data_IF_099810645031
#
_entry.id   IF_099810645031
#
_cell.length_a   1.000
_cell.length_b   1.000
_cell.length_c   1.000
_cell.angle_alpha   90.00
_cell.angle_beta   90.00
_cell.angle_gamma   90.00
#
_symmetry.space_group_name_H-M   'P 1'
#
loop_
_entity.id
_entity.type
_entity.pdbx_description
1 polymer ?
#
# COMPACT_ATOMS: atom_id res chain seq x y z
N UNK A 1 8.62 -21.05 -4.89
CA UNK A 1 8.71 -19.35 -5.69
C UNK A 1 10.87 -19.46 -5.11
N UNK A 2 11.27 -19.99 -5.94
CA UNK A 2 12.97 -19.69 -5.68
C UNK A 2 13.18 -18.26 -6.24
N UNK A 3 13.09 -17.05 -5.91
CA UNK A 3 13.47 -16.61 -6.49
C UNK A 3 14.70 -15.79 -5.54
N UNK A 4 15.85 -14.67 -6.22
CA UNK A 4 16.89 -14.59 -5.37
C UNK A 4 16.48 -13.01 -4.67
N UNK A 5 16.91 -12.67 -3.42
CA UNK A 5 16.47 -11.28 -2.63
C UNK A 5 17.91 -11.09 -1.81
N UNK A 6 17.97 -9.70 -2.35
CA UNK A 6 19.10 -9.72 -1.45
C UNK A 6 18.83 -9.38 0.29
N UNK A 7 18.96 -10.12 1.34
CA UNK A 7 18.46 -10.03 2.49
C UNK A 7 19.51 -8.60 3.11
N UNK A 8 19.26 -7.64 3.72
CA UNK A 8 20.22 -6.75 4.16
C UNK A 8 21.01 -7.10 5.52
N UNK A 9 21.48 -7.32 5.10
CA UNK A 9 22.77 -6.91 6.08
C UNK A 9 22.76 -5.45 6.04
N UNK A 10 22.31 -4.72 6.90
CA UNK A 10 22.19 -3.56 7.20
C UNK A 10 21.91 -2.67 5.96
N UNK A 11 20.66 -2.81 5.57
CA UNK A 11 20.38 -0.97 4.74
C UNK A 11 21.39 -0.32 3.60
N UNK A 12 21.41 -0.27 2.79
CA UNK A 12 21.63 -0.05 1.58
C UNK A 12 20.34 0.51 1.13
N UNK A 13 18.95 0.19 1.35
CA UNK A 13 17.96 0.94 1.52
C UNK A 13 17.20 2.44 1.94
N UNK A 14 18.01 3.01 2.48
CA UNK A 14 18.06 4.33 3.09
C UNK A 14 17.62 5.14 2.02
N UNK A 15 16.69 5.66 2.33
CA UNK A 15 16.18 6.91 1.39
C UNK A 15 17.35 8.02 1.63
N UNK A 16 17.84 8.95 1.13
CA UNK A 16 18.65 9.77 0.99
C UNK A 16 17.73 11.15 0.69
N UNK A 17 17.77 11.95 1.20
CA UNK A 17 16.67 13.12 0.67
C UNK A 17 17.95 14.48 0.59
N UNK A 18 17.78 14.69 -0.82
CA UNK A 18 19.28 15.87 -0.83
C UNK A 18 18.42 17.10 -1.11
N UNK A 19 18.60 18.07 -0.48
CA UNK A 19 18.36 19.59 -0.49
C UNK A 19 19.19 20.56 -1.14
N UNK A 20 18.46 22.01 -1.60
CA UNK A 20 19.23 22.55 -2.78
C UNK A 20 20.29 23.38 -1.86
N UNK A 21 20.55 23.51 -0.60
CA UNK A 21 21.64 23.98 0.34
C UNK A 21 22.62 23.02 0.03
N UNK A 22 22.49 21.72 -0.36
CA UNK A 22 23.44 20.53 0.01
C UNK A 22 23.41 19.62 1.00
N UNK A 23 22.73 19.95 1.79
CA UNK A 23 22.44 19.26 3.14
C UNK A 23 21.54 18.06 2.80
N UNK A 24 21.76 17.34 3.56
CA UNK A 24 20.70 15.67 3.32
C UNK A 24 20.17 15.28 4.40
N UNK A 25 19.08 14.60 4.14
CA UNK A 25 18.78 13.74 5.83
C UNK A 25 18.59 12.14 5.13
N UNK A 26 18.77 11.35 5.71
CA UNK A 26 18.75 9.89 5.57
C UNK A 26 20.73 9.58 5.49
N UNK A 27 20.64 8.55 4.04
CA UNK A 27 21.91 7.60 4.28
C UNK A 27 22.56 6.50 4.91
N UNK A 28 23.11 6.09 4.52
CA UNK A 28 23.99 4.68 5.31
C UNK A 28 24.06 4.16 6.85
N UNK A 29 24.13 5.60 7.16
CA UNK A 29 24.52 5.49 8.80
C UNK A 29 23.44 5.75 9.93
N UNK A 30 22.15 5.98 8.99
CA UNK A 30 20.91 5.88 10.09
C UNK A 30 20.44 4.67 9.76
N UNK A 31 21.33 3.53 11.33
CA UNK A 31 20.65 2.68 11.20
C UNK A 31 19.70 2.02 12.24
N UNK A 32 19.02 3.06 13.00
CA UNK A 32 18.40 2.86 14.08
C UNK A 32 17.54 4.20 13.72
N UNK A 33 16.42 4.20 14.92
CA UNK A 33 15.61 6.25 14.98
C UNK A 33 16.51 7.02 15.78
N UNK A 34 17.26 6.46 16.66
CA UNK A 34 18.49 6.98 17.16
C UNK A 34 19.66 8.08 16.46
N UNK A 35 20.20 6.88 15.55
CA UNK A 35 20.89 7.66 14.36
C UNK A 35 20.30 8.58 13.40
N UNK A 36 19.12 8.28 13.60
CA UNK A 36 18.09 9.79 12.68
C UNK A 36 17.96 10.43 13.31
N UNK A 37 17.33 10.69 14.48
CA UNK A 37 17.35 11.47 15.36
C UNK A 37 18.43 12.68 15.69
N UNK A 38 19.77 12.10 16.03
CA UNK A 38 21.05 12.48 16.37
C UNK A 38 20.97 13.74 14.59
N UNK A 39 21.04 12.96 13.30
CA UNK A 39 21.01 13.49 12.45
C UNK A 39 20.11 14.63 12.35
N UNK A 40 18.72 14.42 12.53
CA UNK A 40 17.17 15.69 12.42
C UNK A 40 18.48 16.69 13.47
N UNK A 41 18.54 16.11 14.59
CA UNK A 41 19.30 17.33 15.48
C UNK A 41 20.24 18.67 14.81
N UNK A 42 20.87 17.97 13.87
CA UNK A 42 21.66 18.93 12.89
C UNK A 42 20.73 20.15 12.06
N UNK A 43 19.43 19.78 12.31
CA UNK A 43 18.72 21.23 11.27
C UNK A 43 17.67 21.60 12.35
N UNK A 44 17.24 20.87 13.70
CA UNK A 44 16.39 21.21 14.19
C UNK A 44 16.15 20.20 15.56
N UNK A 45 16.69 20.80 16.80
CA UNK A 45 16.53 19.64 18.18
C UNK A 45 15.20 19.56 18.48
N UNK A 46 14.30 20.36 18.65
CA UNK A 46 13.08 20.10 18.97
C UNK A 46 12.80 19.16 18.17
N UNK A 47 12.69 19.37 16.91
CA UNK A 47 12.45 18.29 15.77
C UNK A 47 12.65 16.30 15.88
N UNK A 48 13.71 16.69 16.36
CA UNK A 48 14.78 15.72 16.27
C UNK A 48 14.38 15.46 17.74
N UNK A 49 13.61 15.75 18.41
CA UNK A 49 12.72 14.80 19.93
C UNK A 49 11.47 14.55 19.24
N UNK A 50 11.23 15.37 18.71
CA UNK A 50 9.68 14.98 18.32
C UNK A 50 9.55 13.76 16.94
N UNK A 51 10.76 13.47 17.00
CA UNK A 51 10.77 12.32 15.97
C UNK A 51 10.48 11.14 16.76
N UNK A 52 10.68 10.84 18.23
CA UNK A 52 10.58 10.13 18.78
C UNK A 52 8.76 9.48 18.82
N UNK A 53 8.29 10.49 19.18
CA UNK A 53 6.77 10.98 19.22
C UNK A 53 6.14 10.35 17.88
N UNK A 54 6.77 10.98 16.59
CA UNK A 54 6.55 10.26 15.22
C UNK A 54 6.64 8.83 15.10
N UNK A 55 7.63 8.58 15.63
CA UNK A 55 7.75 6.87 15.53
C UNK A 55 6.83 5.85 16.41
N UNK A 56 6.31 6.29 17.54
CA UNK A 56 5.90 6.01 18.68
C UNK A 56 3.88 5.91 17.88
N UNK A 57 4.01 7.08 17.21
CA UNK A 57 2.25 7.03 16.97
C UNK A 57 1.96 5.98 15.84
N UNK A 58 3.86 5.52 15.20
CA UNK A 58 3.23 4.87 14.27
C UNK A 58 3.15 2.88 14.38
N UNK A 59 4.16 2.90 15.54
CA UNK A 59 3.70 1.94 16.39
C UNK A 59 2.53 1.48 16.71
N UNK A 60 2.01 2.93 17.65
CA UNK A 60 0.88 2.76 17.99
C UNK A 60 -0.69 2.19 16.65
N UNK A 61 -0.91 3.25 16.01
CA UNK A 61 -1.31 2.95 14.55
C UNK A 61 -1.21 1.42 14.11
N UNK A 62 0.02 1.08 14.02
CA UNK A 62 0.28 -0.35 13.44
C UNK A 62 0.03 -1.64 14.52
N UNK A 63 -0.27 -1.16 15.67
CA UNK A 63 -0.80 -2.08 16.63
C UNK A 63 -2.49 -2.02 16.40
N UNK A 64 -2.80 -1.05 16.08
CA UNK A 64 -4.61 -1.06 15.98
C UNK A 64 -4.72 -1.73 15.11
N UNK A 65 -4.06 -1.71 13.72
CA UNK A 65 -4.40 -2.08 12.09
C UNK A 65 -4.12 -3.15 12.45
N UNK A 66 -2.91 -4.01 12.53
CA UNK A 66 -2.15 -5.48 12.52
C UNK A 66 -3.15 -6.47 12.55
N UNK A 67 -3.53 -6.34 13.77
CA UNK A 67 -4.84 -7.66 14.01
C UNK A 67 -5.72 -8.08 12.59
N UNK A 68 -6.00 -7.32 11.88
CA UNK A 68 -6.78 -7.24 10.62
C UNK A 68 -6.36 -7.03 9.05
N UNK A 69 -5.01 -6.96 9.30
CA UNK A 69 -3.91 -7.28 8.41
C UNK A 69 -4.13 -8.46 6.99
N UNK A 70 -4.89 -9.54 7.33
CA UNK A 70 -4.52 -10.30 6.64
C UNK A 70 -6.51 -10.85 6.72
N UNK A 71 -7.11 -10.31 7.65
CA UNK A 71 -8.68 -10.52 7.47
C UNK A 71 -9.70 -9.88 6.78
N UNK A 72 -10.72 -10.02 7.16
CA UNK A 72 -12.08 -9.27 6.80
C UNK A 72 -11.43 -7.69 7.91
N UNK A 73 -11.53 -6.48 6.21
CA UNK A 73 -11.49 -5.25 7.18
C UNK A 73 -12.47 -4.98 8.23
N UNK A 74 -12.18 -4.27 9.49
CA UNK A 74 -13.39 -4.26 10.51
C UNK A 74 -14.21 -3.23 10.26
N UNK A 75 -15.22 -2.93 10.67
CA UNK A 75 -15.76 -1.55 10.59
C UNK A 75 -14.99 -0.89 11.97
N UNK A 76 -15.24 0.72 11.84
CA UNK A 76 -15.12 1.74 12.60
C UNK A 76 -15.50 1.85 14.39
N UNK A 77 -16.54 1.16 14.29
CA UNK A 77 -16.73 0.84 15.42
C UNK A 77 -16.27 -0.12 15.86
N UNK A 78 -16.22 -1.67 15.43
CA UNK A 78 -14.88 -2.51 15.95
C UNK A 78 -13.79 -2.00 15.91
N UNK A 79 -13.13 -1.08 15.49
CA UNK A 79 -12.06 -0.54 15.73
C UNK A 79 -12.14 0.63 16.89
N UNK A 80 -13.02 1.32 17.17
CA UNK A 80 -13.82 1.64 18.37
C UNK A 80 -14.01 1.38 19.62
N UNK A 81 -14.15 0.26 19.57
CA UNK A 81 -14.65 -0.41 20.44
C UNK A 81 -12.97 -1.09 21.04
N UNK A 82 -12.17 -1.39 20.43
CA UNK A 82 -10.56 -2.53 20.55
C UNK A 82 -9.89 -1.38 21.56
N UNK A 83 -10.00 -0.21 20.75
CA UNK A 83 -9.17 0.51 21.31
C UNK A 83 -10.21 1.82 22.95
N UNK A 84 -11.13 1.50 23.32
CA UNK A 84 -11.87 2.06 24.22
C UNK A 84 -11.55 1.83 25.49
N UNK A 85 -11.26 3.29 26.32
CA UNK A 85 -10.77 3.11 27.46
C UNK A 85 -8.93 2.86 27.50
N UNK A 86 -7.81 3.40 26.13
CA UNK A 86 -6.72 3.56 26.33
C UNK A 86 -6.15 4.35 25.93
N UNK A 87 -4.50 4.30 25.88
CA UNK A 87 -4.65 5.65 24.88
C UNK A 87 -4.67 5.84 23.51
N UNK A 88 -4.76 4.54 22.84
CA UNK A 88 -5.19 4.69 21.02
C UNK A 88 -6.54 4.91 21.00
N UNK A 89 -7.26 5.39 21.82
CA UNK A 89 -8.46 6.59 21.20
C UNK A 89 -8.16 7.41 20.96
N UNK A 90 -6.56 8.60 21.34
CA UNK A 90 -6.66 9.48 20.34
C UNK A 90 -5.52 9.52 19.22
N UNK A 91 -4.82 8.06 19.02
CA UNK A 91 -4.66 7.47 17.50
C UNK A 91 -5.24 7.05 16.97
N UNK A 92 -6.36 6.42 17.18
CA UNK A 92 -7.59 6.21 15.92
C UNK A 92 -8.20 7.01 16.00
N UNK A 93 -8.55 7.86 16.83
CA UNK A 93 -9.18 9.76 15.86
C UNK A 93 -8.52 10.19 15.00
N UNK A 94 -7.13 10.53 15.20
CA UNK A 94 -6.08 10.97 14.57
C UNK A 94 -5.98 10.10 13.14
N UNK A 95 -5.86 8.77 13.37
CA UNK A 95 -6.03 7.77 12.10
C UNK A 95 -7.06 8.44 10.72
N UNK A 96 -8.36 8.49 11.54
CA UNK A 96 -9.72 8.79 11.14
C UNK A 96 -10.47 10.12 10.53
N UNK A 97 -9.79 10.94 11.67
CA UNK A 97 -10.27 12.87 11.44
C UNK A 97 -8.89 13.51 10.55
N UNK A 98 -7.91 13.44 10.94
CA UNK A 98 -6.76 14.14 10.56
C UNK A 98 -6.11 13.77 9.22
N UNK A 99 -5.51 15.04 8.57
CA UNK A 99 -4.97 14.05 7.16
C UNK A 99 -3.20 13.97 7.72
N UNK A 100 -2.71 13.59 7.12
CA UNK A 100 -1.36 13.33 6.81
C UNK A 100 -0.41 14.41 7.46
N UNK A 101 -0.78 15.52 6.79
CA UNK A 101 0.08 17.15 6.28
C UNK A 101 -0.15 17.39 8.46
N UNK A 102 -1.75 17.31 8.95
CA UNK A 102 -1.80 17.93 9.81
C UNK A 102 -1.15 17.03 11.27
N UNK A 103 -1.11 15.43 11.15
CA UNK A 103 0.13 15.38 11.69
C UNK A 103 1.23 15.57 11.73
N UNK A 104 2.08 15.62 10.76
CA UNK A 104 3.19 16.35 10.54
C UNK A 104 3.61 17.55 10.66
N UNK A 105 2.76 18.59 10.45
CA UNK A 105 2.54 19.82 11.30
C UNK A 105 2.53 20.19 12.85
N UNK A 106 1.53 18.72 12.92
CA UNK A 106 1.78 19.08 14.87
C UNK A 106 2.92 18.50 15.35
N UNK A 107 3.75 17.65 14.74
CA UNK A 107 5.12 17.06 14.54
C UNK A 107 6.60 17.78 14.66
N UNK A 108 6.57 18.66 13.78
CA UNK A 108 7.62 19.14 13.07
C UNK A 108 7.85 20.27 13.03
N UNK A 109 8.84 21.31 13.19
CA UNK A 109 8.62 22.69 12.52
C UNK A 109 9.61 22.56 11.16
N UNK A 110 10.92 22.35 10.83
CA UNK A 110 11.84 22.90 10.13
C UNK A 110 10.96 22.09 8.43
N UNK A 111 11.01 22.56 7.60
CA UNK A 111 10.52 22.19 6.65
C UNK A 111 11.28 21.07 6.07
N UNK A 112 12.12 21.03 5.97
CA UNK A 112 13.27 19.69 5.36
C UNK A 112 13.08 18.24 6.11
N UNK A 113 12.71 18.35 7.57
CA UNK A 113 12.57 17.71 8.33
C UNK A 113 11.17 17.05 7.95
N UNK A 114 10.03 17.58 7.49
CA UNK A 114 8.77 17.87 7.24
C UNK A 114 8.93 16.88 5.55
N UNK A 115 9.61 17.40 5.11
CA UNK A 115 9.43 16.85 3.45
C UNK A 115 10.19 15.70 3.83
N UNK A 116 11.41 15.17 4.65
CA UNK A 116 11.65 13.62 4.92
C UNK A 116 10.31 12.79 4.98
N UNK A 117 9.68 13.29 6.17
CA UNK A 117 9.02 12.03 6.77
C UNK A 117 7.45 12.79 5.62
N UNK A 118 7.41 13.02 5.00
CA UNK A 118 6.41 13.01 3.90
C UNK A 118 6.47 12.06 2.94
N UNK A 119 7.53 11.82 2.40
CA UNK A 119 8.21 10.86 1.50
C UNK A 119 7.14 9.55 1.39
N UNK A 120 6.95 8.69 2.51
CA UNK A 120 6.76 7.55 2.46
C UNK A 120 5.21 7.35 2.49
N UNK A 121 5.13 6.77 1.64
CA UNK A 121 3.40 5.66 1.97
C UNK A 121 2.26 6.20 2.11
N UNK A 122 2.09 7.65 1.61
CA UNK A 122 0.88 8.63 1.13
C UNK A 122 0.17 8.06 -0.15
N UNK A 123 -0.34 7.04 -0.61
CA UNK A 123 -0.97 6.62 -1.92
C UNK A 123 -2.17 7.48 -2.04
N UNK A 124 -2.43 8.51 -1.37
CA UNK A 124 -3.62 9.20 -1.83
C UNK A 124 -3.07 11.04 -1.77
N UNK A 125 -4.41 12.39 -1.65
CA UNK A 125 -4.07 12.63 -1.02
C UNK A 125 -3.71 13.26 -0.04
N UNK A 126 -2.22 13.93 0.52
CA UNK A 126 -1.71 14.19 1.90
C UNK A 126 -2.73 15.17 2.49
N UNK A 127 -3.45 16.01 2.09
CA UNK A 127 -4.29 16.97 2.60
C UNK A 127 -5.92 16.64 3.00
N UNK A 128 -6.32 15.31 2.25
CA UNK A 128 -7.41 14.31 2.74
C UNK A 128 -7.11 14.14 4.44
N UNK A 129 -8.35 13.91 5.01
CA UNK A 129 -8.92 13.40 6.18
C UNK A 129 -8.79 11.69 6.14
N UNK A 130 -8.05 11.20 6.99
CA UNK A 130 -7.87 9.92 6.85
C UNK A 130 -6.95 8.94 5.75
N UNK A 131 -5.99 10.21 5.42
CA UNK A 131 -5.06 9.81 4.56
C UNK A 131 -3.85 9.02 5.01
N UNK A 132 -3.94 8.82 6.62
CA UNK A 132 -2.80 8.52 7.35
C UNK A 132 -3.40 6.86 7.26
N UNK A 133 -3.95 6.43 6.87
CA UNK A 133 -4.72 4.58 7.16
C UNK A 133 -3.83 3.81 5.79
N UNK A 134 -3.35 4.40 4.78
CA UNK A 134 -2.26 3.83 4.12
C UNK A 134 -0.58 3.81 4.65
N UNK A 135 -0.58 4.68 5.16
CA UNK A 135 1.10 4.67 6.11
C UNK A 135 0.63 4.01 7.38
N UNK A 136 -0.29 3.66 8.11
CA UNK A 136 -0.45 3.23 9.11
C UNK A 136 -0.24 1.48 8.91
N UNK A 137 -1.33 1.28 7.57
CA UNK A 137 -0.87 -0.44 6.93
C UNK A 137 0.22 -0.84 6.89
N UNK A 138 1.03 0.03 6.13
CA UNK A 138 2.31 0.34 6.02
C UNK A 138 3.46 -0.04 6.89
N UNK A 139 3.06 0.59 7.80
CA UNK A 139 3.89 0.43 9.40
C UNK A 139 3.54 -0.65 9.97
N UNK A 140 2.65 -1.57 9.54
CA UNK A 140 2.09 -2.91 10.43
C UNK A 140 3.28 -4.15 10.03
N UNK A 141 3.47 -3.73 8.81
CA UNK A 141 4.87 -4.24 8.34
C UNK A 141 6.24 -4.52 9.27
N UNK A 142 6.04 -3.58 10.73
CA UNK A 142 7.08 -3.45 11.58
C UNK A 142 6.58 -4.71 12.74
N UNK A 143 4.88 -5.31 12.64
CA UNK A 143 5.56 -6.12 13.34
C UNK A 143 5.19 -8.24 12.85
N UNK A 144 5.63 -8.00 11.65
CA UNK A 144 5.91 -8.95 10.62
C UNK A 144 7.45 -9.46 11.39
N UNK A 145 7.31 -10.78 12.16
CA UNK A 145 8.66 -11.45 12.27
C UNK A 145 9.66 -11.26 11.39
N UNK A 146 9.64 -11.28 9.96
CA UNK A 146 10.17 -11.06 9.13
C UNK A 146 10.58 -9.51 8.53
N UNK A 147 10.50 -8.90 9.18
CA UNK A 147 10.29 -6.74 9.08
C UNK A 147 11.25 -6.74 7.88
N UNK A 148 12.37 -7.73 7.59
CA UNK A 148 13.34 -7.23 6.76
C UNK A 148 12.80 -7.33 5.02
N UNK A 149 12.36 -5.96 4.78
CA UNK A 149 12.23 -5.86 3.70
C UNK A 149 13.59 -6.27 2.44
N UNK A 150 13.17 -7.59 1.90
CA UNK A 150 14.04 -7.64 0.54
C UNK A 150 14.02 -6.87 -0.60
N UNK A 151 15.00 -6.17 -1.15
CA UNK A 151 14.52 -5.64 -2.74
C UNK A 151 15.40 -7.18 -3.29
N UNK A 152 14.47 -7.11 -4.42
CA UNK A 152 14.95 -8.37 -5.77
C UNK A 152 16.25 -7.86 -6.18
N UNK A 153 16.99 -9.13 -6.06
CA UNK A 153 18.52 -9.06 -6.98
C UNK A 153 18.00 -8.58 -8.36
N UNK A 154 18.49 -7.52 -9.01
CA UNK A 154 18.50 -7.35 -10.05
C UNK A 154 17.12 -6.42 -10.28
N UNK A 155 15.88 -6.45 -9.95
CA UNK A 155 15.05 -5.78 -10.44
C UNK A 155 13.51 -6.19 -9.80
N UNK A 156 12.44 -5.48 -9.98
CA UNK A 156 11.35 -6.18 -9.22
C UNK A 156 10.70 -6.89 -10.43
N UNK A 157 11.13 -6.94 -11.55
CA UNK A 157 10.32 -7.71 -12.65
C UNK A 157 10.83 -9.64 -12.62
N UNK A 158 11.78 -9.21 -11.82
CA UNK A 158 11.96 -11.28 -11.21
C UNK A 158 11.38 -11.58 -10.84
N UNK A 159 10.17 -11.01 -9.55
CA UNK A 159 8.97 -11.31 -8.83
C UNK A 159 8.04 -12.22 -9.58
N UNK A 160 7.82 -11.26 -10.86
CA UNK A 160 6.91 -11.59 -11.54
C UNK A 160 7.45 -12.46 -12.72
N UNK A 161 8.56 -12.59 -12.75
CA UNK A 161 9.30 -13.95 -13.71
C UNK A 161 9.21 -15.92 -13.10
N UNK A 162 9.76 -15.30 -11.38
CA UNK A 162 9.65 -16.48 -10.57
C UNK A 162 7.99 -16.76 -10.70
N UNK A 163 6.93 -15.82 -10.30
CA UNK A 163 5.58 -16.36 -10.57
C UNK A 163 5.20 -17.01 -11.99
N UNK A 164 5.63 -16.47 -13.06
CA UNK A 164 5.23 -16.93 -14.64
C UNK A 164 6.48 -18.40 -15.03
N UNK A 165 7.97 -18.86 -14.30
CA UNK A 165 8.03 -19.86 -14.45
C UNK A 165 7.45 -21.01 -13.43
N UNK A 166 6.84 -20.56 -12.14
CA UNK A 166 6.07 -21.33 -11.35
C UNK A 166 4.73 -22.10 -11.84
N UNK A 167 4.09 -20.83 -12.57
CA UNK A 167 2.99 -21.17 -13.24
C UNK A 167 3.10 -21.84 -14.65
N UNK A 168 3.76 -21.67 -15.44
CA UNK A 168 4.49 -22.66 -16.49
C UNK A 168 5.02 -24.20 -15.76
N UNK A 169 5.59 -24.19 -14.94
CA UNK A 169 5.97 -25.76 -14.54
C UNK A 169 4.85 -26.70 -13.79
N UNK A 170 3.67 -25.78 -12.92
CA UNK A 170 2.09 -26.58 -13.14
C UNK A 170 1.29 -26.66 -14.21
N UNK A 171 1.75 -25.80 -15.71
CA UNK A 171 0.71 -26.18 -16.89
C UNK A 171 0.21 -25.31 -16.79
N UNK A 172 0.17 -23.85 -16.48
CA UNK A 172 -0.35 -22.92 -16.73
C UNK A 172 0.16 -22.37 -18.51
N UNK A 173 -0.77 -22.39 -19.11
CA UNK A 173 -0.49 -21.12 -20.32
C UNK A 173 -0.42 -20.06 -20.21
N UNK A 174 0.63 -19.36 -20.22
CA UNK A 174 0.40 -18.02 -20.31
C UNK A 174 0.13 -17.27 -21.94
N UNK A 175 -0.32 -15.87 -21.92
CA UNK A 175 -0.68 -15.11 -23.36
C UNK A 175 -0.13 -14.28 -23.10
N UNK A 176 0.62 -13.50 -23.69
CA UNK A 176 0.72 -12.21 -23.84
C UNK A 176 -0.18 -11.53 -25.23
N UNK A 177 0.00 -10.35 -25.12
CA UNK A 177 -0.27 -9.48 -26.07
C UNK A 177 -1.80 -10.14 -26.77
N UNK A 178 -2.76 -10.58 -25.78
CA UNK A 178 -3.77 -11.31 -25.68
C UNK A 178 -5.09 -10.07 -25.23
N UNK A 179 -5.58 -9.16 -25.48
CA UNK A 179 -6.34 -8.19 -25.25
C UNK A 179 -7.58 -9.11 -25.15
N UNK A 180 -8.27 -8.51 -24.05
CA UNK A 180 -9.39 -9.53 -23.13
C UNK A 180 -10.23 -8.21 -23.60
N UNK A 181 -11.35 -8.31 -24.62
CA UNK A 181 -12.65 -7.45 -25.38
C UNK A 181 -13.57 -7.54 -24.31
N UNK A 182 -13.91 -9.15 -24.15
CA UNK A 182 -15.41 -9.01 -23.67
C UNK A 182 -15.47 -10.38 -22.40
N UNK A 183 -16.04 -10.58 -20.98
CA UNK A 183 -16.52 -11.74 -20.39
C UNK A 183 -17.84 -12.39 -21.75
N UNK A 184 -17.76 -13.51 -21.81
CA UNK A 184 -18.42 -14.39 -22.17
C UNK A 184 -19.62 -14.56 -20.82
N UNK A 185 -20.99 -14.21 -21.10
CA UNK A 185 -21.71 -14.63 -20.34
C UNK A 185 -23.29 -15.56 -20.64
N UNK A 186 -23.52 -16.84 -20.06
CA UNK A 186 -24.42 -17.57 -20.45
C UNK A 186 -25.49 -17.96 -19.60
N UNK A 187 -26.48 -17.81 -19.05
CA UNK A 187 -27.53 -18.51 -18.42
C UNK A 187 -27.13 -17.70 -17.09
N UNK A 188 -26.47 -16.30 -16.84
CA UNK A 188 -26.27 -15.44 -15.95
C UNK A 188 -24.84 -16.03 -15.07
N UNK A 189 -24.18 -17.14 -15.89
CA UNK A 189 -22.38 -17.42 -15.67
C UNK A 189 -21.16 -17.29 -16.57
N UNK A 190 -20.39 -16.86 -15.93
CA UNK A 190 -19.32 -16.49 -16.71
C UNK A 190 -18.93 -17.75 -17.25
N UNK A 191 -18.34 -17.86 -18.32
CA UNK A 191 -17.93 -19.47 -19.47
C UNK A 191 -16.85 -19.19 -20.60
N UNK A 192 -15.93 -17.96 -20.12
CA UNK A 192 -14.83 -17.50 -20.31
C UNK A 192 -14.67 -16.46 -20.96
N UNK A 193 -13.76 -15.84 -21.77
CA UNK A 193 -13.73 -14.53 -22.68
C UNK A 193 -13.48 -14.34 -24.13
N UNK A 194 -13.78 -13.43 -24.52
CA UNK A 194 -13.54 -12.96 -26.01
C UNK A 194 -12.26 -12.22 -26.27
N UNK A 195 -11.78 -12.34 -27.04
CA UNK A 195 -10.49 -11.45 -27.34
C UNK A 195 -10.78 -10.67 -28.41
N UNK A 196 -9.85 -9.35 -28.43
CA UNK A 196 -10.03 -8.28 -29.60
C UNK A 196 -9.85 -8.79 -30.64
N UNK A 197 -9.47 -10.23 -31.06
CA UNK A 197 -8.84 -10.82 -32.12
C UNK A 197 -9.92 -11.64 -32.72
N UNK A 198 -11.79 -11.96 -32.04
CA UNK A 198 -12.47 -12.86 -31.89
C UNK A 198 -12.55 -14.37 -31.40
N UNK A 199 -10.99 -14.69 -31.08
CA UNK A 199 -10.80 -16.06 -30.46
C UNK A 199 -11.93 -15.87 -29.14
N UNK A 200 -12.39 -16.91 -28.97
CA UNK A 200 -13.05 -17.40 -27.77
C UNK A 200 -12.39 -18.48 -26.89
N UNK A 201 -11.91 -18.31 -25.45
CA UNK A 201 -11.28 -18.75 -24.71
C UNK A 201 -12.82 -19.26 -23.78
N UNK A 202 -12.60 -20.87 -23.56
CA UNK A 202 -14.10 -20.96 -22.81
C UNK A 202 -13.25 -21.02 -21.32
N UNK A 203 -14.04 -21.07 -19.93
CA UNK A 203 -13.60 -21.60 -19.11
C UNK A 203 -14.89 -21.36 -17.62
N UNK A 204 -14.72 -22.69 -16.98
CA UNK A 204 -15.65 -22.54 -16.01
C UNK A 204 -15.50 -21.37 -15.03
N UNK A 205 -14.60 -20.85 -14.83
CA UNK A 205 -14.35 -19.77 -13.91
C UNK A 205 -13.39 -18.43 -14.39
N UNK A 206 -13.80 -17.30 -14.80
CA UNK A 206 -12.77 -16.29 -14.93
C UNK A 206 -12.70 -15.02 -13.80
N UNK A 207 -11.25 -14.90 -13.52
CA UNK A 207 -10.87 -14.04 -12.88
C UNK A 207 -10.16 -13.11 -13.31
N UNK A 208 -10.62 -12.08 -12.74
CA UNK A 208 -10.13 -10.70 -13.37
C UNK A 208 -9.14 -10.27 -12.32
N UNK A 209 -8.08 -8.97 -12.77
CA UNK A 209 -7.52 -8.05 -11.76
C UNK A 209 -7.12 -6.82 -12.37
N UNK A 210 -7.64 -6.96 -13.97
CA UNK A 210 -8.12 -5.62 -14.73
C UNK A 210 -8.96 -4.64 -13.38
N UNK A 211 -8.79 -3.16 -13.46
CA UNK A 211 -9.62 -2.11 -13.04
C UNK A 211 -10.66 -3.03 -12.73
N UNK A 212 -11.95 -2.68 -11.55
CA UNK A 212 -13.26 -2.61 -11.81
C UNK A 212 -13.62 -2.37 -12.78
N UNK A 213 -13.92 -1.00 -12.63
CA UNK A 213 -14.99 -0.35 -13.63
C UNK A 213 -14.07 -0.51 -14.89
N UNK A 214 -13.13 -0.89 -15.05
CA UNK A 214 -12.79 -1.76 -16.64
C UNK A 214 -13.35 -3.08 -16.87
N UNK A 215 -13.82 -3.72 -16.04
CA UNK A 215 -14.05 -5.19 -15.86
C UNK A 215 -15.45 -4.98 -15.84
N UNK A 216 -16.18 -4.79 -15.00
CA UNK A 216 -17.62 -4.20 -14.94
C UNK A 216 -18.27 -3.17 -16.21
N UNK A 217 -17.70 -2.22 -16.73
CA UNK A 217 -18.22 -1.36 -17.33
C UNK A 217 -18.04 -1.58 -19.17
N UNK A 218 -16.81 -2.31 -19.01
CA UNK A 218 -16.69 -2.28 -20.67
C UNK A 218 -16.26 -3.96 -21.03
N UNK A 219 -16.28 -5.42 -19.79
CA UNK A 219 -16.05 -6.25 -20.88
C UNK A 219 -17.40 -7.37 -20.23
N UNK A 220 -18.59 -6.52 -19.66
CA UNK A 220 -19.91 -6.85 -19.68
C UNK A 220 -20.63 -5.88 -20.31
N UNK A 221 -22.04 -6.56 -20.94
CA UNK A 221 -23.49 -5.76 -20.97
C UNK A 221 -23.83 -5.55 -19.95
N UNK A 222 -24.84 -4.19 -19.93
CA UNK A 222 -25.38 -3.72 -18.63
C UNK A 222 -26.17 -4.82 -18.24
N UNK A 223 -27.12 -5.60 -19.03
CA UNK A 223 -28.21 -6.18 -18.80
C UNK A 223 -27.79 -7.40 -18.53
N UNK A 224 -26.15 -8.05 -18.53
CA UNK A 224 -25.39 -9.08 -17.70
C UNK A 224 -25.11 -9.11 -15.96
N UNK A 225 -25.30 -7.91 -15.75
CA UNK A 225 -25.26 -7.08 -14.62
C UNK A 225 -26.03 -6.94 -13.49
N UNK A 226 -25.68 -7.23 -12.24
CA UNK A 226 -26.53 -7.00 -11.01
C UNK A 226 -26.80 -5.15 -10.78
N UNK A 227 -27.80 -4.72 -10.65
CA UNK A 227 -27.97 -3.46 -10.31
C UNK A 227 -27.39 -2.90 -9.19
N UNK A 228 -27.02 -3.23 -8.26
CA UNK A 228 -25.73 -2.91 -6.93
C UNK A 228 -24.51 -3.28 -7.57
N UNK A 229 -23.91 -4.06 -8.42
CA UNK A 229 -22.56 -3.94 -9.13
C UNK A 229 -22.63 -2.52 -9.82
N UNK A 230 -23.80 -2.18 -10.85
CA UNK A 230 -23.43 -1.08 -11.11
C UNK A 230 -23.33 0.19 -10.22
N UNK A 231 -24.20 0.38 -9.43
CA UNK A 231 -24.51 1.12 -8.21
C UNK A 231 -22.73 1.10 -7.35
N UNK A 232 -22.25 0.11 -7.23
CA UNK A 232 -20.90 0.26 -6.66
C UNK A 232 -19.58 0.58 -7.68
N UNK A 233 -19.92 0.30 -9.12
CA UNK A 233 -18.76 0.74 -9.72
C UNK A 233 -18.98 2.12 -10.02
N UNK A 234 -20.54 2.83 -9.73
CA UNK A 234 -20.49 4.26 -10.03
C UNK A 234 -20.20 4.82 -8.82
N UNK A 235 -20.15 4.83 -8.03
CA UNK A 235 -19.80 5.03 -6.84
C UNK A 235 -18.20 5.12 -5.78
N UNK A 236 -17.35 4.14 -6.84
CA UNK A 236 -15.89 3.46 -6.91
C UNK A 236 -14.88 5.10 -6.87
N UNK A 237 -14.66 5.35 -6.39
CA UNK A 237 -13.70 6.94 -6.83
C UNK A 237 -12.18 6.22 -6.90
N UNK A 238 -11.87 6.22 -8.14
CA UNK A 238 -10.15 6.13 -8.19
C UNK A 238 -9.56 7.52 -7.69
N UNK A 239 -8.37 7.67 -7.26
CA UNK A 239 -7.28 8.53 -7.13
C UNK A 239 -7.04 8.93 -8.51
N UNK A 240 -7.42 10.16 -8.83
CA UNK A 240 -6.38 11.28 -10.24
C UNK A 240 -4.91 10.90 -10.09
#
# INVERSE_FOLDING_TARGET
>A
LDFAYSRKESDSSRRIHLFPDGSFIGGPENTDKFSLAKQLSLFNGKDAQAYFRWDSFWDEAASILYPYFLTEPPTIADLMQTVKGTSRETVLEKLLTWSYIDLIEDHFQDDRIKAYVMDSNVECDPESPGSMLGAALFACSRFSRDSDRGIPKMSMGNISEAIEDSAKSNGVEIRTRALVEKVIVEGGSAKGVRLANGEEIRSFIVASNADPKRTFKTMFQTEELDEDILKRMDSWKTAA
#
